data_IF_182942509529
#
_entry.id   IF_182942509529
#
_cell.length_a   1.000
_cell.length_b   1.000
_cell.length_c   1.000
_cell.angle_alpha   90.00
_cell.angle_beta   90.00
_cell.angle_gamma   90.00
#
_symmetry.space_group_name_H-M   'P 1'
#
loop_
_entity.id
_entity.type
_entity.pdbx_description
1 polymer ?
#
# COMPACT_ATOMS: atom_id res chain seq x y z
N UNK A 1 4.34 16.72 19.13
CA UNK A 1 4.48 16.85 17.65
C UNK A 1 2.71 16.88 16.82
N UNK A 2 2.51 17.89 15.90
CA UNK A 2 1.49 17.36 15.04
C UNK A 2 1.58 17.04 13.74
N UNK A 3 1.11 15.92 13.37
CA UNK A 3 1.00 14.91 12.19
C UNK A 3 0.36 15.58 11.64
N UNK A 4 0.32 15.47 9.87
CA UNK A 4 -1.04 15.81 8.89
C UNK A 4 -0.99 14.07 8.08
N UNK A 5 -2.12 14.09 7.73
CA UNK A 5 -2.14 12.75 7.31
C UNK A 5 -2.86 13.13 5.92
N UNK A 6 -2.22 12.89 4.66
CA UNK A 6 -3.12 13.18 3.45
C UNK A 6 -3.56 11.28 2.70
N UNK A 7 -4.51 11.11 2.29
CA UNK A 7 -4.88 9.31 2.11
C UNK A 7 -5.14 8.96 3.26
N UNK A 8 -5.33 9.11 4.35
CA UNK A 8 -5.58 8.18 5.43
C UNK A 8 -6.82 7.46 5.18
N UNK A 9 -7.97 7.68 5.05
CA UNK A 9 -8.97 6.83 4.05
C UNK A 9 -8.98 5.67 3.49
N UNK A 10 -7.25 5.52 2.69
CA UNK A 10 -7.49 4.52 2.17
C UNK A 10 -6.62 2.95 2.49
N UNK A 11 -6.27 1.98 2.13
CA UNK A 11 -6.06 0.51 2.49
C UNK A 11 -5.05 0.93 3.22
N UNK A 12 -4.17 1.77 3.60
CA UNK A 12 -2.93 1.90 4.33
C UNK A 12 -2.93 2.74 5.62
N UNK A 13 -3.59 3.72 5.29
CA UNK A 13 -4.22 4.49 6.70
C UNK A 13 -4.77 4.75 7.86
N UNK A 14 -5.59 3.92 7.63
CA UNK A 14 -5.84 3.33 8.97
C UNK A 14 -5.26 2.62 9.96
N UNK A 15 -4.08 1.71 9.31
CA UNK A 15 -3.05 1.31 9.89
C UNK A 15 -2.33 2.24 10.32
N UNK A 16 -1.68 3.46 9.73
CA UNK A 16 -0.91 3.89 10.29
C UNK A 16 -1.37 5.15 11.20
N UNK A 17 -2.75 5.76 11.52
CA UNK A 17 -3.17 6.15 12.18
C UNK A 17 -3.90 5.37 13.99
N UNK A 18 -3.97 4.09 13.53
CA UNK A 18 -3.43 2.98 14.70
C UNK A 18 -1.95 3.37 15.46
N UNK A 19 -0.81 3.35 14.20
CA UNK A 19 0.18 3.18 14.79
C UNK A 19 0.96 4.58 15.84
N UNK A 20 0.38 5.58 15.10
CA UNK A 20 0.49 6.58 15.80
C UNK A 20 -0.34 6.73 16.93
N UNK A 21 -1.73 6.37 16.86
CA UNK A 21 -2.41 6.87 18.37
C UNK A 21 -2.05 5.56 19.42
N UNK A 22 -1.43 4.93 19.37
CA UNK A 22 -0.62 3.86 19.93
C UNK A 22 0.80 4.41 20.31
N UNK A 23 1.28 4.90 19.95
CA UNK A 23 2.34 6.48 20.56
C UNK A 23 2.04 7.36 20.64
N UNK A 24 0.47 7.71 21.26
CA UNK A 24 -0.16 8.75 21.37
C UNK A 24 0.38 10.28 20.81
N UNK A 25 0.76 10.44 19.34
CA UNK A 25 0.64 11.28 18.27
C UNK A 25 -0.71 12.10 18.51
N UNK A 26 -0.09 13.32 18.09
CA UNK A 26 -0.99 14.65 17.60
C UNK A 26 -1.62 14.05 16.01
N UNK A 27 -2.61 13.64 15.74
CA UNK A 27 -2.56 13.30 14.27
C UNK A 27 -4.19 14.87 13.88
N UNK A 28 -4.01 14.98 12.66
CA UNK A 28 -4.35 15.51 11.87
C UNK A 28 -4.74 14.84 10.50
N UNK A 29 -6.32 15.12 9.58
CA UNK A 29 -6.38 14.19 8.87
C UNK A 29 -6.52 15.74 7.72
N UNK A 30 -6.45 16.04 6.83
CA UNK A 30 -6.46 16.37 5.15
C UNK A 30 -7.67 15.50 4.76
N UNK A 31 -9.23 15.79 4.28
CA UNK A 31 -9.73 14.66 3.63
C UNK A 31 -11.01 15.31 2.86
N UNK A 32 -11.33 15.22 1.59
CA UNK A 32 -12.62 15.75 1.31
C UNK A 32 -13.95 15.37 1.46
N UNK A 33 -13.99 14.52 2.30
CA UNK A 33 -15.53 14.32 3.13
C UNK A 33 -15.08 13.93 4.74
N UNK A 34 -15.40 15.13 5.88
CA UNK A 34 -15.10 14.18 6.88
C UNK A 34 -15.71 13.66 7.57
N UNK A 35 -17.05 13.49 7.31
CA UNK A 35 -17.84 12.11 7.64
C UNK A 35 -17.36 11.09 7.73
N UNK A 36 -16.65 10.65 6.54
CA UNK A 36 -16.29 9.00 5.90
C UNK A 36 -15.14 9.20 6.99
N UNK A 37 -14.31 9.55 6.41
CA UNK A 37 -13.20 10.31 7.79
C UNK A 37 -12.96 9.80 8.77
N UNK A 38 -14.18 10.62 9.58
CA UNK A 38 -14.45 10.22 10.79
C UNK A 38 -14.96 8.70 11.01
N UNK A 39 -15.93 8.24 10.13
CA UNK A 39 -16.16 6.80 10.07
C UNK A 39 -15.37 5.66 10.22
N UNK A 40 -14.26 5.93 9.48
CA UNK A 40 -13.24 5.15 9.24
C UNK A 40 -12.20 5.11 10.12
N UNK A 41 -11.68 6.22 10.00
CA UNK A 41 -10.60 6.45 11.40
C UNK A 41 -10.93 6.42 13.08
N UNK A 42 -12.25 6.59 13.33
CA UNK A 42 -12.80 7.43 14.70
C UNK A 42 -13.27 8.74 14.62
N UNK A 43 -13.98 8.74 15.54
CA UNK A 43 -14.98 10.04 15.65
C UNK A 43 -14.14 11.22 16.31
N UNK A 44 -12.92 11.23 17.00
CA UNK A 44 -11.95 11.96 17.67
C UNK A 44 -10.89 12.53 16.82
N UNK A 45 -11.06 11.95 15.55
CA UNK A 45 -9.96 12.54 14.82
C UNK A 45 -9.61 14.01 14.74
N UNK A 46 -8.93 14.84 14.91
CA UNK A 46 -9.32 15.86 13.86
C UNK A 46 -9.12 15.89 12.37
N UNK A 47 -10.20 16.26 11.98
CA UNK A 47 -10.31 16.12 9.94
C UNK A 47 -10.49 17.92 9.97
N UNK A 48 -9.50 18.20 9.22
CA UNK A 48 -9.87 19.24 8.10
C UNK A 48 -10.59 18.75 6.69
N UNK A 49 -11.61 18.85 6.68
CA UNK A 49 -12.11 18.70 5.43
C UNK A 49 -12.00 19.88 4.33
N UNK A 50 -11.72 19.39 3.40
CA UNK A 50 -11.08 20.00 2.06
C UNK A 50 -10.28 19.57 0.89
N UNK A 51 -10.00 20.11 0.07
CA UNK A 51 -9.76 19.29 -1.57
C UNK A 51 -7.95 19.59 -1.41
N UNK A 52 -7.11 18.36 -1.60
CA UNK A 52 -5.91 18.06 -1.48
C UNK A 52 -5.14 18.61 -2.51
N UNK A 53 -6.09 19.20 -3.50
CA UNK A 53 -5.46 19.94 -5.19
C UNK A 53 -5.77 21.23 -4.61
N UNK A 54 -6.13 22.12 -3.78
CA UNK A 54 -6.31 23.32 -4.08
C UNK A 54 -5.27 24.06 -2.32
N UNK A 55 -3.89 24.57 -3.01
CA UNK A 55 -2.87 25.08 -2.30
C UNK A 55 -3.20 25.93 -0.74
N UNK A 56 -4.17 26.75 -0.40
CA UNK A 56 -4.64 26.83 0.65
C UNK A 56 -4.83 25.90 1.86
N UNK A 57 -5.72 25.30 1.29
CA UNK A 57 -6.78 23.68 1.94
C UNK A 57 -5.23 23.33 2.72
N UNK A 58 -4.34 22.89 1.58
CA UNK A 58 -3.27 22.23 1.98
C UNK A 58 -2.28 23.36 3.18
N UNK A 59 -2.46 24.55 2.98
CA UNK A 59 -1.26 25.24 3.88
C UNK A 59 -2.26 25.29 5.26
N UNK A 60 -3.49 25.40 5.14
CA UNK A 60 -3.97 25.75 5.98
C UNK A 60 -4.47 24.44 6.80
N UNK A 61 -4.46 22.93 6.19
CA UNK A 61 -4.47 22.15 6.84
C UNK A 61 -2.83 21.61 8.07
N UNK A 62 -2.17 22.45 6.77
CA UNK A 62 -0.38 21.68 7.32
C UNK A 62 0.25 23.12 8.35
N UNK A 63 -0.90 24.01 8.66
CA UNK A 63 -0.18 25.04 9.67
C UNK A 63 0.24 24.30 11.36
N UNK A 64 0.90 24.09 11.73
CA UNK A 64 1.48 23.59 12.40
C UNK A 64 2.26 22.86 13.12
N UNK A 65 2.29 21.93 11.56
CA UNK A 65 2.18 20.35 11.18
C UNK A 65 4.07 20.67 11.12
N UNK A 66 4.72 19.63 11.97
CA UNK A 66 6.17 19.35 11.92
C UNK A 66 6.23 17.76 11.15
N UNK A 67 4.97 17.40 10.49
CA UNK A 67 5.43 16.03 9.63
C UNK A 67 4.24 15.79 9.34
N UNK A 68 3.92 15.76 7.70
CA UNK A 68 3.52 15.64 6.52
C UNK A 68 3.03 14.11 5.92
N UNK A 69 2.73 13.01 6.24
CA UNK A 69 2.21 11.60 5.50
C UNK A 69 1.44 11.61 3.89
N UNK A 70 2.38 12.18 3.15
CA UNK A 70 1.83 12.40 1.42
C UNK A 70 1.63 10.92 0.78
N UNK A 71 -0.08 10.38 0.83
CA UNK A 71 -0.14 9.10 0.39
C UNK A 71 -1.70 9.53 -0.94
N UNK A 72 -1.55 9.57 -1.64
CA UNK A 72 -2.97 9.51 -2.63
C UNK A 72 -3.11 7.91 -2.94
N UNK A 73 -4.45 8.39 -4.01
CA UNK A 73 -4.97 7.40 -4.81
C UNK A 73 -4.29 6.98 -5.69
N UNK A 74 -4.44 5.88 -6.92
CA UNK A 74 -4.15 5.84 -8.22
C UNK A 74 -4.73 6.36 -8.91
N UNK A 75 -4.50 7.27 -9.87
CA UNK A 75 -4.87 8.30 -10.63
C UNK A 75 -4.08 8.55 -12.05
N UNK A 76 -5.04 9.16 -13.03
CA UNK A 76 -4.06 10.07 -13.96
C UNK A 76 -3.37 11.25 -13.35
N UNK A 77 -3.96 11.89 -12.33
CA UNK A 77 -3.55 13.22 -11.89
C UNK A 77 -2.65 12.76 -10.61
N UNK A 78 -2.47 12.04 -10.13
CA UNK A 78 -1.68 11.21 -8.98
C UNK A 78 -0.32 12.64 -8.93
N UNK A 79 0.62 12.13 -9.85
CA UNK A 79 1.95 13.28 -9.99
C UNK A 79 1.20 14.84 -9.88
N UNK A 80 0.53 15.62 -10.45
CA UNK A 80 0.25 16.59 -10.38
C UNK A 80 -0.20 16.75 -8.94
N UNK A 81 -1.24 16.39 -8.35
CA UNK A 81 -1.97 16.38 -7.32
C UNK A 81 -0.04 16.26 -5.83
N UNK A 82 0.33 15.47 -6.02
CA UNK A 82 1.70 15.15 -4.90
C UNK A 82 2.40 16.48 -5.27
N UNK A 83 2.77 16.28 -6.40
CA UNK A 83 3.46 17.20 -6.76
C UNK A 83 3.31 18.87 -5.99
N UNK A 84 1.97 19.27 -6.49
CA UNK A 84 1.05 20.52 -5.60
C UNK A 84 1.35 20.18 -3.99
N UNK A 85 1.00 19.40 -3.84
CA UNK A 85 1.14 19.24 -2.29
C UNK A 85 2.92 19.79 -1.95
N UNK A 86 3.75 19.09 -2.25
CA UNK A 86 5.31 19.46 -2.11
C UNK A 86 5.49 20.58 -2.52
N UNK A 87 5.07 21.15 -3.52
CA UNK A 87 5.48 22.67 -3.69
C UNK A 87 4.56 24.01 -2.43
N UNK A 88 3.61 23.40 -2.13
CA UNK A 88 2.56 24.58 -1.09
C UNK A 88 3.22 23.98 0.08
N UNK A 89 4.08 22.99 0.38
CA UNK A 89 4.37 22.77 1.99
C UNK A 89 5.77 23.69 2.01
N UNK A 90 6.40 23.78 0.75
CA UNK A 90 8.15 24.44 0.73
C UNK A 90 8.12 25.55 1.71
N UNK A 91 6.98 26.27 1.93
CA UNK A 91 7.21 27.53 2.78
C UNK A 91 6.71 27.29 4.40
N UNK A 92 6.39 26.37 4.18
CA UNK A 92 6.15 25.74 5.83
C UNK A 92 7.12 24.68 6.26
N UNK A 93 7.95 24.18 5.60
CA UNK A 93 8.92 23.26 5.60
C UNK A 93 8.60 22.20 6.78
N UNK A 94 7.37 21.54 6.47
CA UNK A 94 7.53 20.11 7.11
C UNK A 94 8.20 18.71 6.50
N UNK A 95 8.72 18.02 7.48
CA UNK A 95 9.32 16.90 6.48
C UNK A 95 8.32 16.18 5.90
N UNK A 96 8.18 16.13 4.91
CA UNK A 96 7.37 15.02 3.88
C UNK A 96 8.07 13.15 4.22
N UNK A 97 6.92 12.55 4.16
CA UNK A 97 7.61 11.27 4.59
C UNK A 97 6.56 10.61 3.36
N UNK A 98 6.33 10.40 2.30
CA UNK A 98 5.59 9.80 1.23
C UNK A 98 5.62 8.35 1.23
N UNK A 99 4.25 7.82 1.06
CA UNK A 99 4.23 6.59 0.62
C UNK A 99 4.46 5.96 -1.10
N UNK A 100 5.39 5.60 -1.69
CA UNK A 100 5.43 5.31 -2.47
C UNK A 100 5.03 3.25 -3.04
N UNK A 101 5.45 3.08 -4.03
CA UNK A 101 5.08 1.48 -4.88
C UNK A 101 6.81 0.72 -3.94
N UNK A 102 6.54 -0.91 -5.00
CA UNK A 102 7.01 -1.33 -5.07
C UNK A 102 9.03 -1.07 -5.83
N UNK A 103 9.71 -1.21 -4.86
CA UNK A 103 11.25 -0.99 -5.88
C UNK A 103 11.65 -1.44 -6.73
N UNK A 104 11.33 -2.43 -7.29
CA UNK A 104 11.50 -3.12 -8.30
C UNK A 104 10.91 -2.37 -9.84
N UNK A 105 9.95 -1.85 -9.53
CA UNK A 105 9.01 -0.88 -10.46
C UNK A 105 9.39 0.83 -10.64
N UNK A 106 9.84 1.38 -9.43
CA UNK A 106 10.14 2.41 -9.37
C UNK A 106 11.54 2.93 -10.23
N UNK A 107 10.63 3.54 -11.65
CA UNK A 107 12.26 4.04 -12.74
C UNK A 107 11.36 4.42 -13.79
N UNK A 108 12.11 5.28 -14.57
CA UNK A 108 11.57 6.12 -15.57
C UNK A 108 10.62 5.26 -16.81
N UNK A 109 11.00 3.97 -17.23
CA UNK A 109 10.53 2.84 -17.42
C UNK A 109 9.20 2.27 -16.92
N UNK A 110 9.21 2.46 -15.88
CA UNK A 110 8.37 1.22 -15.23
C UNK A 110 6.92 1.59 -15.71
N UNK A 111 5.89 0.50 -14.44
CA UNK A 111 4.21 0.41 -15.13
C UNK A 111 3.85 1.93 -15.12
N UNK A 112 3.10 2.00 -15.31
CA UNK A 112 2.14 3.91 -15.33
C UNK A 112 2.09 4.81 -13.99
N UNK A 113 1.53 4.08 -12.71
CA UNK A 113 1.77 4.53 -11.54
C UNK A 113 2.94 4.76 -10.92
N UNK A 114 4.02 3.75 -11.00
CA UNK A 114 5.39 3.68 -10.59
C UNK A 114 6.00 4.58 -11.25
N UNK A 115 5.70 5.05 -12.31
CA UNK A 115 6.78 6.27 -13.38
C UNK A 115 6.44 7.43 -12.60
N UNK A 116 5.20 7.67 -12.27
CA UNK A 116 4.30 8.70 -11.12
C UNK A 116 4.92 8.94 -9.75
N UNK A 117 5.51 7.55 -9.42
CA UNK A 117 5.95 7.40 -8.09
C UNK A 117 7.62 8.16 -8.15
N UNK A 118 7.98 7.46 -8.94
CA UNK A 118 9.19 8.02 -9.82
C UNK A 118 9.49 9.32 -10.06
N UNK A 119 9.04 10.10 -10.73
CA UNK A 119 8.71 11.39 -11.05
C UNK A 119 8.72 12.24 -9.78
N UNK A 120 7.72 12.05 -9.02
CA UNK A 120 7.60 12.51 -7.19
C UNK A 120 8.67 12.67 -6.64
N UNK A 121 9.03 11.07 -6.75
CA UNK A 121 10.45 11.00 -5.37
C UNK A 121 11.56 12.01 -5.97
N UNK A 122 11.68 11.94 -7.29
CA UNK A 122 13.00 12.63 -7.91
C UNK A 122 12.71 14.38 -7.43
N UNK A 123 11.66 15.31 -7.38
CA UNK A 123 11.25 16.24 -7.10
C UNK A 123 11.27 16.57 -6.06
N UNK A 124 10.48 15.83 -5.00
CA UNK A 124 10.69 15.74 -3.45
C UNK A 124 12.03 15.54 -3.25
N UNK A 125 12.98 14.37 -3.81
CA UNK A 125 14.67 14.88 -3.04
C UNK A 125 14.91 15.85 -3.61
N UNK A 126 14.67 16.51 -4.44
CA UNK A 126 15.68 17.59 -5.48
C UNK A 126 14.53 19.10 -4.44
N UNK A 127 13.38 18.87 -3.42
CA UNK A 127 13.00 19.81 -2.78
C UNK A 127 13.62 21.07 -2.31
N UNK A 128 14.72 20.24 -1.37
CA UNK A 128 15.19 21.00 -0.37
C UNK A 128 14.67 20.89 0.90
N UNK A 129 13.21 20.07 1.09
CA UNK A 129 12.85 19.66 2.85
C UNK A 129 13.22 18.30 2.74
N UNK A 130 13.18 18.18 4.34
CA UNK A 130 13.52 17.10 4.73
C UNK A 130 12.22 16.07 4.44
N UNK A 131 12.98 14.78 3.97
CA UNK A 131 12.13 13.70 3.13
C UNK A 131 12.15 12.51 3.89
N UNK A 132 11.28 11.44 3.71
CA UNK A 132 11.71 10.06 3.76
C UNK A 132 10.49 9.31 2.68
N UNK A 133 11.08 8.18 1.68
CA UNK A 133 10.08 7.84 1.03
C UNK A 133 10.25 6.16 1.29
N UNK A 134 9.08 5.66 2.00
CA UNK A 134 8.66 4.06 1.87
C UNK A 134 7.96 3.41 0.56
N UNK A 135 9.16 2.34 0.31
CA UNK A 135 8.40 1.34 -1.05
C UNK A 135 7.94 0.05 -1.00
N UNK A 136 6.76 0.07 -0.51
CA UNK A 136 6.67 -1.23 0.20
C UNK A 136 6.18 -2.43 -1.36
N UNK A 137 6.03 -3.56 -0.79
CA UNK A 137 6.27 -4.31 -2.22
C UNK A 137 4.94 -4.58 -2.13
N UNK A 138 4.41 -5.45 -2.89
CA UNK A 138 3.01 -6.19 -2.80
C UNK A 138 2.47 -6.16 -1.60
N UNK A 139 0.83 -5.87 -1.29
CA UNK A 139 0.56 -6.24 0.00
C UNK A 139 -0.19 -7.42 -0.12
N UNK A 140 -0.41 -8.15 1.29
CA UNK A 140 -1.30 -9.02 1.67
C UNK A 140 -2.42 -8.61 1.68
N UNK A 141 -2.96 -7.75 1.52
CA UNK A 141 -4.43 -7.37 1.65
C UNK A 141 -5.11 -6.85 0.30
N UNK A 142 -4.00 -6.98 -0.34
CA UNK A 142 -4.90 -6.64 -1.94
C UNK A 142 -4.53 -8.27 -2.42
N UNK A 143 -3.08 -8.93 -2.79
CA UNK A 143 -3.38 -10.16 -3.75
C UNK A 143 -3.58 -11.00 -3.09
N UNK A 144 -3.49 -11.34 -1.62
CA UNK A 144 -4.08 -12.43 -0.86
C UNK A 144 -5.70 -11.73 -0.54
N UNK A 145 -5.75 -11.51 0.25
CA UNK A 145 -7.53 -10.72 0.81
C UNK A 145 -8.37 -10.23 -0.16
N UNK A 146 -7.61 -9.47 -1.44
CA UNK A 146 -8.49 -8.81 -2.44
C UNK A 146 -8.86 -9.68 -3.46
N UNK A 147 -8.11 -10.44 -3.93
CA UNK A 147 -7.85 -11.29 -5.18
C UNK A 147 -7.78 -13.20 -4.54
N UNK A 148 -6.75 -13.44 -4.37
CA UNK A 148 -6.64 -14.95 -4.03
C UNK A 148 -8.19 -15.44 -3.22
N UNK A 149 -8.43 -14.84 -2.60
CA UNK A 149 -9.32 -15.40 -1.48
C UNK A 149 -10.74 -15.27 -2.09
N UNK A 150 -11.49 -14.60 -2.61
CA UNK A 150 -12.74 -14.20 -3.27
C UNK A 150 -12.26 -15.34 -4.33
N UNK A 151 -11.43 -15.89 -5.36
CA UNK A 151 -10.82 -16.32 -5.93
C UNK A 151 -11.10 -17.76 -5.84
N UNK A 152 -10.37 -18.26 -4.75
CA UNK A 152 -10.69 -19.21 -3.90
C UNK A 152 -12.32 -19.72 -3.84
N UNK A 153 -12.83 -18.98 -3.41
CA UNK A 153 -14.59 -19.01 -2.74
C UNK A 153 -15.27 -19.08 -3.85
N UNK A 154 -14.81 -18.52 -5.36
CA UNK A 154 -15.69 -18.41 -6.61
C UNK A 154 -15.27 -20.18 -7.55
N UNK A 155 -14.17 -19.97 -7.31
CA UNK A 155 -13.73 -21.22 -8.22
C UNK A 155 -12.97 -22.41 -7.49
N UNK A 156 -12.70 -21.98 -6.36
CA UNK A 156 -11.14 -23.14 -5.77
C UNK A 156 -10.41 -23.45 -6.28
N UNK A 157 -9.81 -22.41 -6.82
CA UNK A 157 -8.48 -22.16 -7.06
C UNK A 157 -7.85 -20.53 -6.93
N UNK A 158 -6.81 -20.41 -6.89
CA UNK A 158 -5.85 -19.01 -7.20
C UNK A 158 -5.45 -19.05 -8.52
N UNK A 159 -6.14 -17.88 -9.22
CA UNK A 159 -5.50 -17.42 -10.62
C UNK A 159 -3.74 -17.09 -10.35
N UNK A 160 -2.93 -17.90 -11.48
CA UNK A 160 -1.26 -17.55 -11.30
C UNK A 160 -0.81 -16.83 -12.20
N UNK A 161 -0.83 -16.00 -12.58
CA UNK A 161 -0.16 -14.97 -13.61
C UNK A 161 1.43 -14.66 -13.33
N UNK A 162 1.92 -15.35 -11.88
CA UNK A 162 3.10 -15.14 -12.06
C UNK A 162 4.39 -16.43 -12.26
N UNK A 163 3.69 -17.29 -12.54
CA UNK A 163 4.29 -18.93 -12.89
C UNK A 163 4.98 -19.20 -11.75
N UNK A 164 6.48 -19.54 -11.85
CA UNK A 164 6.80 -20.32 -10.52
C UNK A 164 7.97 -19.10 -9.99
N UNK A 165 7.81 -17.87 -10.29
CA UNK A 165 8.08 -16.45 -9.19
C UNK A 165 7.89 -16.63 -8.03
N UNK A 166 8.26 -15.76 -7.08
CA UNK A 166 7.91 -15.56 -6.03
C UNK A 166 7.06 -14.20 -6.05
N UNK A 167 6.70 -13.51 -4.63
CA UNK A 167 6.69 -12.31 -3.99
C UNK A 167 6.93 -11.97 -2.97
N UNK A 168 7.83 -11.38 -2.25
CA UNK A 168 7.90 -10.63 -1.23
C UNK A 168 7.05 -9.98 -0.30
N UNK A 169 5.99 -10.60 -0.27
CA UNK A 169 4.64 -9.88 0.05
C UNK A 169 4.53 -9.21 1.77
N UNK A 170 4.17 -7.67 1.56
CA UNK A 170 4.18 -7.11 2.80
C UNK A 170 2.91 -7.03 3.41
N UNK A 171 2.30 -7.28 4.56
CA UNK A 171 1.36 -6.90 5.69
C UNK A 171 1.34 -5.53 5.44
N UNK A 172 0.09 -4.90 5.60
CA UNK A 172 -0.49 -3.81 5.44
C UNK A 172 -0.43 -2.80 6.82
N UNK A 173 -0.08 -3.82 8.12
CA UNK A 173 0.10 -3.56 9.23
C UNK A 173 0.99 -3.17 9.46
N UNK A 174 2.15 -4.01 8.57
CA UNK A 174 3.79 -3.69 9.29
C UNK A 174 4.38 -2.53 8.82
N UNK A 175 3.38 -2.13 7.56
CA UNK A 175 3.76 -0.36 6.65
C UNK A 175 3.04 0.42 7.48
N UNK A 176 1.81 0.13 8.08
CA UNK A 176 1.41 1.38 9.19
C UNK A 176 2.42 1.57 10.51
N UNK A 177 2.50 0.42 10.78
CA UNK A 177 3.68 0.56 12.13
C UNK A 177 5.35 1.35 11.87
N UNK A 178 5.41 1.05 10.32
CA UNK A 178 6.77 1.31 10.34
C UNK A 178 6.71 2.75 9.40
N UNK A 179 5.24 3.38 9.14
CA UNK A 179 4.74 4.29 8.87
C UNK A 179 4.97 5.29 9.94
N UNK A 180 4.09 4.89 10.71
CA UNK A 180 4.17 5.71 12.27
C UNK A 180 5.46 5.75 12.62
N UNK A 181 6.20 4.88 13.06
CA UNK A 181 7.29 5.19 13.54
C UNK A 181 8.45 6.19 12.98
N UNK A 182 8.77 6.05 11.77
CA UNK A 182 8.79 6.86 10.68
C UNK A 182 8.42 8.30 10.60
N UNK A 183 7.69 9.07 10.83
CA UNK A 183 6.86 10.04 10.81
C UNK A 183 6.86 10.99 12.26
N UNK A 184 7.24 10.13 13.69
CA UNK A 184 7.83 10.38 14.76
C UNK A 184 9.10 10.62 15.02
N UNK A 185 10.08 10.39 14.00
CA UNK A 185 11.16 10.15 14.36
C UNK A 185 11.89 10.36 13.18
N UNK A 186 12.72 12.08 13.06
CA UNK A 186 13.57 12.67 11.97
C UNK A 186 14.87 11.67 11.36
N UNK A 187 15.00 11.11 12.59
CA UNK A 187 16.48 10.54 12.49
C UNK A 187 16.43 9.60 10.64
N UNK A 188 15.41 9.06 10.50
CA UNK A 188 15.07 8.85 8.64
C UNK A 188 15.01 9.45 7.90
N UNK A 189 15.23 10.91 8.43
CA UNK A 189 15.49 11.83 6.83
C UNK A 189 16.29 11.62 5.89
N UNK A 190 15.61 11.84 4.55
CA UNK A 190 16.59 11.89 3.43
C UNK A 190 16.92 10.32 3.37
N UNK A 191 15.95 9.36 3.66
CA UNK A 191 15.84 7.99 3.29
C UNK A 191 15.01 7.40 2.33
N UNK A 192 15.12 6.34 1.57
CA UNK A 192 14.38 5.12 1.10
C UNK A 192 14.36 4.05 1.63
N UNK A 193 13.31 3.98 2.83
CA UNK A 193 12.88 2.83 3.13
C UNK A 193 12.43 1.30 2.18
N UNK A 194 12.70 0.32 1.95
CA UNK A 194 12.28 -0.91 1.05
C UNK A 194 11.36 -1.71 2.34
N UNK A 195 9.94 -2.05 1.86
CA UNK A 195 9.07 -2.80 2.98
C UNK A 195 9.34 -4.17 2.12
N UNK A 196 9.51 -5.51 2.97
CA UNK A 196 9.07 -6.90 2.30
C UNK A 196 8.66 -6.96 3.21
N UNK A 197 7.96 -8.54 3.27
CA UNK A 197 7.92 -9.92 4.26
C UNK A 197 9.48 -10.12 4.37
N UNK A 198 9.48 -11.44 5.00
CA UNK A 198 10.15 -11.87 5.49
C UNK A 198 10.83 -12.80 4.52
N UNK A 199 10.69 -13.00 3.69
CA UNK A 199 10.69 -13.93 2.50
C UNK A 199 10.01 -13.86 1.28
N UNK A 200 10.32 -14.60 0.05
CA UNK A 200 9.52 -14.68 -0.99
C UNK A 200 8.45 -15.69 -1.42
N UNK A 201 7.67 -15.49 -1.52
CA UNK A 201 6.46 -16.51 -1.81
C UNK A 201 5.85 -17.07 -3.05
N UNK A 202 5.52 -18.19 -3.51
CA UNK A 202 5.14 -18.55 -4.78
C UNK A 202 3.47 -18.48 -4.63
N UNK A 203 2.54 -18.69 -5.57
CA UNK A 203 0.97 -18.64 -5.37
C UNK A 203 0.58 -20.19 -5.52
N UNK A 204 1.89 -21.33 -5.59
CA UNK A 204 1.72 -22.42 -5.22
C UNK A 204 1.75 -22.93 -3.59
N UNK A 205 2.80 -22.40 -3.34
CA UNK A 205 2.93 -22.28 -1.54
C UNK A 205 1.93 -21.61 -0.88
N UNK A 206 1.12 -20.61 -1.10
CA UNK A 206 -0.14 -19.95 -0.88
C UNK A 206 -0.96 -20.80 -1.00
N UNK A 207 -1.20 -21.30 -2.15
CA UNK A 207 -2.47 -22.31 -2.19
C UNK A 207 -2.53 -23.60 -1.77
N UNK A 208 -1.00 -24.16 -1.47
CA UNK A 208 -1.04 -25.42 -0.64
C UNK A 208 -1.38 -24.69 1.30
N UNK A 209 -0.72 -23.64 2.02
CA UNK A 209 -1.61 -22.76 3.29
C UNK A 209 -3.03 -22.86 3.04
N UNK A 210 -3.36 -22.07 2.36
CA UNK A 210 -5.07 -22.56 1.49
C UNK A 210 -5.77 -23.51 1.66
N UNK A 211 -5.34 -24.11 1.87
CA UNK A 211 -5.57 -26.14 1.27
C UNK A 211 -5.06 -26.30 3.09
N UNK A 212 -4.46 -26.29 3.76
CA UNK A 212 -3.81 -26.57 4.87
C UNK A 212 -5.11 -25.64 6.19
N UNK A 213 -5.11 -24.87 5.83
CA UNK A 213 -6.05 -24.23 6.68
C UNK A 213 -7.62 -24.08 6.38
N UNK A 214 -8.28 -24.74 5.68
CA UNK A 214 -9.56 -24.81 5.07
C UNK A 214 -9.43 -26.60 4.77
N UNK A 215 -9.03 -27.36 4.85
CA UNK A 215 -9.42 -28.82 4.64
C UNK A 215 -9.65 -29.20 3.24
N UNK A 216 -9.19 -28.20 1.87
CA UNK A 216 -10.16 -28.53 0.63
C UNK A 216 -8.50 -28.29 0.26
N UNK A 217 -9.11 -29.03 -1.30
CA UNK A 217 -7.44 -29.21 -2.19
C UNK A 217 -7.80 -28.09 -3.32
N UNK A 218 -6.88 -26.41 -2.87
CA UNK A 218 -6.47 -25.33 -3.65
C UNK A 218 -5.45 -25.84 -4.84
N UNK A 219 -5.50 -25.35 -5.61
CA UNK A 219 -4.52 -25.33 -7.04
C UNK A 219 -4.51 -23.94 -7.24
N UNK A 220 -2.75 -23.71 -7.73
CA UNK A 220 -3.04 -22.01 -8.64
C UNK A 220 -3.66 -23.09 -10.29
N UNK A 221 -4.63 -22.11 -10.57
CA UNK A 221 -4.63 -21.91 -12.03
C UNK A 221 -3.74 -21.45 -13.06
N UNK A 222 -3.19 -21.65 -14.07
CA UNK A 222 -2.16 -20.79 -14.79
C UNK A 222 -3.10 -19.96 -15.44
N UNK A 223 -2.63 -18.80 -15.52
CA UNK A 223 -3.25 -17.70 -16.25
C UNK A 223 -2.07 -16.71 -16.86
N UNK A 224 -2.13 -15.56 -17.67
CA UNK A 224 -1.34 -14.99 -18.38
C UNK A 224 -1.09 -13.49 -17.64
N UNK A 225 0.11 -12.33 -17.88
CA UNK A 225 -0.32 -11.05 -17.40
C UNK A 225 -1.96 -10.35 -18.19
N UNK A 226 -1.36 -10.82 -19.54
CA UNK A 226 -2.52 -10.11 -20.45
C UNK A 226 -3.96 -11.00 -19.88
N UNK A 227 -4.29 -12.25 -19.53
CA UNK A 227 -5.24 -12.30 -19.28
C UNK A 227 -6.13 -11.86 -17.78
N UNK A 228 -5.06 -11.11 -16.92
CA UNK A 228 -5.38 -10.17 -15.93
C UNK A 228 -5.92 -8.92 -16.63
N UNK A 229 -5.32 -8.24 -17.41
CA UNK A 229 -6.11 -6.75 -17.71
C UNK A 229 -7.27 -7.47 -18.71
N UNK A 230 -7.43 -8.82 -19.22
CA UNK A 230 -8.75 -8.71 -20.17
C UNK A 230 -9.94 -8.57 -19.05
N UNK A 231 -9.47 -9.72 -18.02
CA UNK A 231 -10.58 -9.82 -16.25
C UNK A 231 -10.70 -8.44 -16.03
N UNK A 232 -9.84 -7.61 -15.89
CA UNK A 232 -9.82 -6.13 -15.29
C UNK A 232 -11.04 -5.10 -16.28
N UNK A 233 -10.60 -5.20 -17.47
CA UNK A 233 -11.37 -4.58 -18.74
C UNK A 233 -12.94 -5.06 -18.49
N UNK A 234 -12.89 -6.51 -18.56
CA UNK A 234 -14.05 -7.18 -18.54
C UNK A 234 -15.62 -6.91 -17.38
N UNK A 235 -14.66 -6.14 -15.81
CA UNK A 235 -14.88 -5.71 -14.60
C UNK A 235 -15.03 -4.22 -14.90
N UNK A 236 -14.87 -3.62 -15.53
CA UNK A 236 -15.55 -2.06 -15.92
C UNK A 236 -13.61 -1.24 -15.70
N UNK A 237 -12.70 -1.83 -15.00
CA UNK A 237 -11.79 -1.08 -14.75
C UNK A 237 -11.59 -0.09 -16.20
N UNK A 238 -10.20 0.82 -15.74
CA UNK A 238 -10.00 1.96 -16.89
C UNK A 238 -8.87 0.57 -17.85
N UNK A 239 -8.97 1.56 -19.16
CA UNK A 239 -7.56 0.97 -19.63
C UNK A 239 -6.30 0.81 -19.55
N UNK A 240 -6.24 2.19 -18.77
CA UNK A 240 -4.46 2.40 -18.58
C UNK A 240 -4.54 2.26 -16.98
N UNK A 241 -5.51 1.82 -16.53
CA UNK A 241 -4.95 1.25 -15.20
C UNK A 241 -5.01 -0.79 -15.02
N UNK A 242 -5.71 -1.17 -15.99
CA UNK A 242 -5.62 -2.52 -16.13
C UNK A 242 -4.59 -2.97 -17.43
N UNK A 243 -3.78 -1.74 -18.31
CA UNK A 243 -2.60 -2.03 -18.74
C UNK A 243 -1.39 -2.08 -17.55
N UNK A 244 -1.45 -1.12 -16.91
CA UNK A 244 -0.74 -1.14 -15.10
C UNK A 244 -0.59 -2.44 -14.47
N UNK A 245 -1.66 -3.12 -14.40
CA UNK A 245 -1.66 -4.69 -13.69
C UNK A 245 -1.47 -5.34 -14.46
N UNK A 246 -1.42 -5.15 -16.12
CA UNK A 246 -0.44 -6.05 -16.68
C UNK A 246 0.99 -5.96 -16.56
N UNK A 247 1.77 -4.64 -16.46
CA UNK A 247 2.42 -5.09 -16.28
C UNK A 247 3.35 -4.98 -15.28
N UNK A 248 2.25 -4.81 -14.13
CA UNK A 248 2.86 -5.16 -13.01
C UNK A 248 3.14 -6.35 -12.63
N UNK A 249 2.08 -7.09 -13.13
CA UNK A 249 2.28 -8.85 -13.17
C UNK A 249 3.72 -9.30 -13.64
N UNK A 250 3.62 -8.59 -14.99
CA UNK A 250 5.23 -8.73 -15.81
C UNK A 250 6.44 -8.64 -15.12
N UNK A 251 6.23 -7.75 -14.29
CA UNK A 251 7.20 -7.58 -13.34
C UNK A 251 7.30 -8.77 -12.04
N UNK A 252 6.86 -9.10 -11.89
CA UNK A 252 6.42 -10.29 -10.92
C UNK A 252 6.62 -11.46 -11.36
N UNK A 253 5.99 -11.65 -12.58
CA UNK A 253 6.54 -12.98 -13.46
C UNK A 253 8.24 -12.89 -13.84
N UNK A 254 8.37 -12.42 -13.46
CA UNK A 254 9.61 -11.98 -14.28
C UNK A 254 11.33 -11.88 -12.89
N UNK A 255 10.75 -12.27 -11.61
CA UNK A 255 11.03 -12.68 -10.46
C UNK A 255 11.59 -11.18 -9.52
N UNK A 256 11.42 -10.01 -10.44
CA UNK A 256 11.95 -8.81 -10.09
C UNK A 256 11.53 -8.28 -8.54
N UNK A 257 10.23 -8.87 -7.87
CA UNK A 257 9.41 -8.99 -6.27
C UNK A 257 9.97 -9.84 -5.52
N UNK A 258 10.94 -10.74 -6.02
CA UNK A 258 10.99 -11.98 -4.87
C UNK A 258 12.56 -11.53 -3.84
N UNK A 259 13.36 -10.32 -3.71
CA UNK A 259 14.09 -9.75 -3.19
C UNK A 259 13.37 -9.53 -1.68
N UNK A 260 13.91 -9.50 -0.88
CA UNK A 260 13.30 -9.49 0.57
C UNK A 260 14.49 -8.11 1.20
N UNK A 261 13.82 -7.27 1.80
CA UNK A 261 15.00 -5.95 2.43
C UNK A 261 14.43 -6.51 3.70
N UNK A 262 15.53 -5.57 4.43
CA UNK A 262 15.62 -5.75 6.23
C UNK A 262 15.24 -4.48 7.04
N UNK A 263 14.40 -3.31 6.20
CA UNK A 263 14.02 -2.07 6.80
C UNK A 263 12.81 -2.37 7.63
N UNK A 264 12.13 -3.08 7.97
CA UNK A 264 10.88 -3.66 8.57
C UNK A 264 11.56 -3.61 10.26
N UNK A 265 12.31 -4.90 10.08
CA UNK A 265 12.84 -5.51 10.97
C UNK A 265 14.30 -3.92 11.63
N UNK A 266 14.63 -3.23 10.58
CA UNK A 266 15.51 -1.92 10.90
C UNK A 266 14.51 -1.39 11.61
N UNK A 267 13.29 -0.65 11.40
CA UNK A 267 12.97 0.13 11.83
C UNK A 267 12.16 -0.28 13.27
N UNK A 268 11.65 -1.38 13.19
CA UNK A 268 10.25 -1.84 13.96
C UNK A 268 11.10 -2.81 15.49
N UNK A 269 12.00 -2.94 15.33
CA UNK A 269 12.90 -4.36 16.21
C UNK A 269 12.45 -5.12 16.22
N UNK A 270 11.50 -5.94 15.25
CA UNK A 270 11.03 -7.22 14.98
C UNK A 270 10.58 -7.39 13.26
N UNK A 271 11.08 -9.05 13.19
CA UNK A 271 10.70 -9.35 12.13
C UNK A 271 8.75 -8.52 11.40
N UNK A 272 8.91 -9.05 10.00
CA UNK A 272 7.70 -8.76 9.43
C UNK A 272 6.26 -9.63 9.79
N UNK A 273 5.29 -9.54 9.38
CA UNK A 273 4.39 -10.51 9.76
C UNK A 273 4.73 -11.72 8.21
N UNK A 274 4.21 -12.76 8.56
CA UNK A 274 4.06 -13.99 7.63
C UNK A 274 2.90 -13.95 6.66
N UNK A 275 2.87 -14.44 5.77
CA UNK A 275 1.67 -14.98 4.90
C UNK A 275 1.25 -16.12 5.93
N UNK A 276 1.68 -16.83 6.27
CA UNK A 276 1.15 -17.98 7.27
C UNK A 276 0.55 -17.40 8.44
N UNK A 277 0.80 -16.81 8.41
CA UNK A 277 0.49 -15.56 10.10
C UNK A 277 -0.85 -15.04 9.26
N UNK A 278 -1.09 -14.51 8.18
CA UNK A 278 -2.07 -12.96 7.66
C UNK A 278 -3.13 -14.59 6.91
N UNK A 279 -3.03 -15.73 7.16
CA UNK A 279 -4.07 -16.32 6.43
C UNK A 279 -4.33 -17.51 7.50
N UNK A 280 -3.73 -17.53 8.76
CA UNK A 280 -4.48 -18.19 9.47
C UNK A 280 -5.39 -17.00 10.82
N UNK A 281 -4.87 -15.98 10.82
CA UNK A 281 -6.01 -14.98 11.38
C UNK A 281 -7.29 -14.89 10.29
N UNK A 282 -7.23 -15.02 9.03
CA UNK A 282 -8.51 -14.76 7.88
C UNK A 282 -9.09 -16.14 7.52
N UNK A 283 -8.75 -17.14 8.66
CA UNK A 283 -8.92 -18.44 8.31
C UNK A 283 -10.37 -18.65 8.28
N UNK A 284 -11.37 -17.74 9.83
CA UNK A 284 -13.08 -17.52 9.38
C UNK A 284 -13.69 -17.25 8.33
N UNK A 285 -12.95 -16.14 7.40
CA UNK A 285 -13.14 -16.06 6.74
C UNK A 285 -13.18 -16.33 5.13
N UNK A 286 -12.23 -17.29 4.79
CA UNK A 286 -11.66 -18.71 4.41
C UNK A 286 -12.99 -19.61 4.55
N UNK A 287 -13.27 -19.83 5.83
CA UNK A 287 -14.19 -21.20 6.11
C UNK A 287 -15.39 -20.50 5.72
N UNK A 288 -15.69 -19.13 6.24
CA UNK A 288 -17.32 -18.89 6.18
C UNK A 288 -18.15 -19.27 4.68
N UNK A 289 -17.42 -19.00 3.66
CA UNK A 289 -17.82 -18.92 2.37
C UNK A 289 -17.82 -20.34 1.92
N UNK A 290 -17.69 -21.25 2.68
CA UNK A 290 -17.79 -22.67 2.38
C UNK A 290 -19.57 -22.87 2.21
N UNK A 291 -19.92 -22.26 3.35
CA UNK A 291 -21.10 -22.54 3.64
C UNK A 291 -22.63 -22.22 2.29
N UNK A 292 -22.10 -21.32 1.40
CA UNK A 292 -22.75 -20.60 0.79
C UNK A 292 -22.43 -21.16 -0.58
N UNK A 293 -21.97 -22.42 -1.08
CA UNK A 293 -21.75 -22.93 -2.01
C UNK A 293 -22.53 -24.24 -1.75
N UNK A 294 -22.85 -24.56 -1.13
CA UNK A 294 -23.57 -25.75 -1.27
C UNK A 294 -25.06 -25.79 -1.14
N UNK A 295 -25.46 -25.07 -1.71
CA UNK A 295 -27.39 -24.93 -1.72
C UNK A 295 -27.80 -24.93 -3.05
#
# INVERSE_FOLDING_TARGET
MTILLLGATGTIGPHVVAGLRARDAEIRVLARDAARARGVLGADVDVREGDPGDDETIASAAHGAETVFLLSEHSHDMTDLQLRVIRALRRLGPRIVKLSGTSSAINPDGPYTCRQHWEIEQVLAASGQPWTVIRPNAFMQTLIGGIMLPAVQATGSIPNAIGSAGISLIDGRDVGEVCAEVLLDSSWQNETLVLTGPRSVTFAEIAAWVSEETGRDVGPTEITPADVRENLLTRGMAGWEAEHFEEMYQIFRNGQSEFVAGDVERVLGKPPRTVEDYLHEHRDTLLATAAAGSR
#
